data_IF_218631996859
#
_entry.id   IF_218631996859
#
_cell.length_a   1.000
_cell.length_b   1.000
_cell.length_c   1.000
_cell.angle_alpha   90.00
_cell.angle_beta   90.00
_cell.angle_gamma   90.00
#
_symmetry.space_group_name_H-M   'P 1'
#
loop_
_entity.id
_entity.type
_entity.pdbx_description
1 polymer ?
#
# COMPACT_ATOMS: atom_id res chain seq x y z
N UNK A 1 -16.92 13.04 -8.40
CA UNK A 1 -16.32 13.60 -8.26
C UNK A 1 -15.14 13.47 -9.03
N UNK A 2 -14.70 14.77 -9.82
CA UNK A 2 -13.18 14.73 -10.00
C UNK A 2 -12.16 14.40 -9.66
N UNK A 3 -11.37 13.17 -9.19
CA UNK A 3 -10.25 12.85 -8.20
C UNK A 3 -9.37 12.84 -9.35
N UNK A 4 -9.60 13.23 -10.16
CA UNK A 4 -7.95 12.99 -11.42
C UNK A 4 -6.61 13.00 -10.62
N UNK A 5 -6.71 13.59 -9.18
CA UNK A 5 -5.19 13.53 -8.97
C UNK A 5 -5.14 12.73 -7.45
N UNK A 6 -6.41 11.98 -6.88
CA UNK A 6 -6.22 11.08 -6.09
C UNK A 6 -4.91 10.37 -5.89
N UNK A 7 -4.37 9.94 -7.30
CA UNK A 7 -3.40 9.06 -7.61
C UNK A 7 -2.13 9.53 -7.10
N UNK A 8 -1.68 11.06 -7.78
CA UNK A 8 -0.57 11.82 -7.31
C UNK A 8 -0.40 12.40 -5.82
N UNK A 9 -1.77 12.56 -4.83
CA UNK A 9 -1.82 12.70 -3.81
C UNK A 9 -1.38 11.68 -2.75
N UNK A 10 -2.03 10.74 -3.48
CA UNK A 10 -1.46 9.07 -2.59
C UNK A 10 0.23 8.91 -2.40
N UNK A 11 0.56 9.30 -3.60
CA UNK A 11 1.42 8.55 -4.19
C UNK A 11 2.88 9.36 -3.47
N UNK A 12 2.30 11.20 -3.51
CA UNK A 12 3.50 11.89 -3.00
C UNK A 12 3.11 11.82 -1.39
N UNK A 13 2.07 11.68 -0.73
CA UNK A 13 1.91 11.28 0.77
C UNK A 13 2.48 10.30 0.97
N UNK A 14 3.18 9.44 0.22
CA UNK A 14 3.70 7.59 0.44
C UNK A 14 5.22 7.67 0.62
N UNK A 15 5.40 8.62 -0.57
CA UNK A 15 6.93 8.94 -1.18
C UNK A 15 7.73 9.47 0.03
N UNK A 16 7.01 11.14 0.49
CA UNK A 16 7.83 11.72 1.58
C UNK A 16 7.77 10.74 2.79
N UNK A 17 7.09 10.48 3.07
CA UNK A 17 7.38 9.11 4.26
C UNK A 17 8.80 7.95 3.89
N UNK A 18 8.60 7.22 3.15
CA UNK A 18 9.31 6.39 2.36
C UNK A 18 11.00 7.03 2.35
N UNK A 19 10.75 8.16 1.50
CA UNK A 19 12.04 8.84 1.40
C UNK A 19 12.83 9.35 2.96
N UNK A 20 11.85 9.49 4.39
CA UNK A 20 12.71 9.87 5.50
C UNK A 20 13.15 8.59 5.94
N UNK A 21 12.27 7.50 5.95
CA UNK A 21 13.13 5.85 6.10
C UNK A 21 13.98 5.67 5.78
N UNK A 22 14.24 5.88 4.07
CA UNK A 22 15.31 6.09 3.38
C UNK A 22 16.47 6.20 3.78
N UNK A 23 16.71 8.13 4.18
CA UNK A 23 17.30 8.80 5.01
C UNK A 23 17.94 8.81 5.76
N UNK A 24 17.21 8.12 6.45
CA UNK A 24 17.30 7.78 8.10
C UNK A 24 18.54 5.99 8.16
N UNK A 25 17.83 5.36 6.74
CA UNK A 25 18.68 4.15 6.87
C UNK A 25 19.87 4.47 6.16
N UNK A 26 19.49 5.59 5.48
CA UNK A 26 20.68 5.37 4.70
C UNK A 26 22.31 5.85 5.43
N UNK A 27 21.58 6.84 6.35
CA UNK A 27 22.60 7.99 7.04
C UNK A 27 23.21 6.49 7.92
N UNK A 28 22.52 5.66 8.47
CA UNK A 28 22.98 4.98 9.43
C UNK A 28 24.00 3.46 8.86
N UNK A 29 23.79 3.26 7.57
CA UNK A 29 24.41 2.57 6.97
C UNK A 29 25.80 2.78 6.62
N UNK A 30 26.20 4.28 6.41
CA UNK A 30 27.41 5.27 6.20
C UNK A 30 27.90 5.40 8.24
N UNK A 31 27.55 4.98 8.64
CA UNK A 31 28.02 5.05 10.46
C UNK A 31 27.39 3.43 10.97
N UNK A 32 28.74 3.01 10.78
CA UNK A 32 28.57 1.25 11.18
C UNK A 32 28.56 1.57 12.77
N UNK A 33 29.01 2.23 13.28
CA UNK A 33 29.00 2.18 15.11
C UNK A 33 27.45 2.85 15.39
N UNK A 34 27.16 3.88 14.97
CA UNK A 34 25.89 4.04 15.51
C UNK A 34 24.40 3.15 14.96
N UNK A 35 25.13 2.63 13.65
CA UNK A 35 24.19 1.56 13.20
C UNK A 35 23.58 0.39 14.52
N UNK A 36 25.39 0.02 14.85
CA UNK A 36 25.27 -1.09 16.04
C UNK A 36 24.48 -0.29 16.92
N UNK A 37 24.70 0.74 17.64
CA UNK A 37 24.15 1.04 18.89
C UNK A 37 21.79 1.76 18.26
N UNK A 38 21.76 1.54 17.14
CA UNK A 38 20.22 2.07 16.78
C UNK A 38 19.93 0.59 15.80
N UNK A 39 20.33 -0.36 16.20
CA UNK A 39 20.57 -1.65 15.43
C UNK A 39 18.52 -1.93 15.54
N UNK A 40 18.12 -1.74 15.84
CA UNK A 40 16.69 -1.91 16.61
C UNK A 40 15.80 -1.30 15.49
N UNK A 41 16.24 0.38 15.95
CA UNK A 41 15.95 1.55 15.06
C UNK A 41 15.88 1.06 13.48
N UNK A 42 16.97 0.79 13.29
CA UNK A 42 17.16 0.76 11.61
C UNK A 42 16.05 -0.64 10.98
N UNK A 43 15.99 -1.62 11.95
CA UNK A 43 15.83 -2.43 11.33
C UNK A 43 13.91 -2.33 11.26
N UNK A 44 13.19 -2.17 12.40
CA UNK A 44 11.82 -1.24 12.75
C UNK A 44 11.76 -0.49 11.07
N UNK A 45 12.91 0.70 10.82
CA UNK A 45 12.53 1.15 9.81
C UNK A 45 12.57 0.61 8.68
N UNK A 46 13.41 -0.77 8.41
CA UNK A 46 13.20 -1.02 7.32
C UNK A 46 12.15 -2.19 7.04
N UNK A 47 11.01 -2.62 8.09
CA UNK A 47 10.22 -3.04 7.74
C UNK A 47 8.87 -2.15 7.70
N UNK A 48 9.18 -1.29 8.34
CA UNK A 48 8.43 0.13 7.65
C UNK A 48 8.15 0.33 6.65
N UNK A 49 9.45 0.81 5.62
CA UNK A 49 9.36 1.04 4.57
C UNK A 49 8.98 -0.05 3.45
N UNK A 50 9.60 -1.38 3.99
CA UNK A 50 8.68 -2.46 3.26
C UNK A 50 7.43 -2.62 3.13
N UNK A 51 6.95 -2.74 4.34
CA UNK A 51 5.52 -2.00 4.27
C UNK A 51 4.84 -1.36 3.02
N UNK A 52 5.27 0.35 3.64
CA UNK A 52 4.96 0.90 2.73
C UNK A 52 5.26 0.78 1.11
N UNK A 53 6.22 0.44 1.13
CA UNK A 53 6.78 0.49 -0.74
C UNK A 53 5.53 -0.71 -1.38
N UNK A 54 4.97 -2.14 -0.73
CA UNK A 54 4.84 -3.30 -0.99
C UNK A 54 3.19 -2.64 -2.15
N UNK A 55 2.76 -1.90 -0.90
CA UNK A 55 1.20 -0.88 -1.33
C UNK A 55 2.03 -0.51 -2.53
N UNK A 56 2.71 0.76 -2.13
CA UNK A 56 2.87 2.12 -3.29
C UNK A 56 3.42 1.67 -4.34
N UNK A 57 3.78 0.57 -4.39
CA UNK A 57 4.58 -0.35 -6.14
C UNK A 57 3.37 -1.10 -6.82
N UNK A 58 2.52 -1.70 -5.74
CA UNK A 58 1.29 -2.35 -6.33
C UNK A 58 -0.11 -0.90 -6.94
N UNK A 59 -0.08 -0.10 -6.15
CA UNK A 59 -0.72 1.18 -6.49
C UNK A 59 -0.27 1.40 -7.91
N UNK A 60 1.28 2.16 -7.45
CA UNK A 60 1.63 2.91 -8.86
C UNK A 60 1.32 1.68 -10.29
N UNK A 61 1.62 0.34 -10.06
CA UNK A 61 1.56 -0.82 -11.38
C UNK A 61 0.44 -0.75 -11.83
N UNK A 62 -0.76 -0.66 -11.21
CA UNK A 62 -2.33 -0.79 -11.08
C UNK A 62 -2.42 0.75 -11.98
N UNK A 63 -2.20 2.20 -11.75
CA UNK A 63 -2.47 3.14 -12.37
C UNK A 63 -1.83 2.80 -13.63
N UNK A 64 0.04 2.50 -13.81
CA UNK A 64 0.01 2.85 -14.69
C UNK A 64 -0.14 1.70 -16.03
N UNK A 65 -0.68 0.79 -15.58
CA UNK A 65 -0.86 -0.42 -16.25
C UNK A 65 -2.00 -1.13 -16.18
N UNK A 66 -2.74 -0.80 -15.32
CA UNK A 66 -4.21 -1.12 -15.17
C UNK A 66 -5.76 -0.59 -15.76
N UNK A 67 -6.43 -1.57 -15.95
CA UNK A 67 -8.31 -0.74 -16.11
C UNK A 67 -8.11 -0.56 -17.38
N UNK A 68 -8.52 -1.44 -18.55
CA UNK A 68 -9.43 -1.68 -19.91
C UNK A 68 -10.74 -2.02 -19.43
N UNK A 69 -11.40 -1.14 -19.27
CA UNK A 69 -12.73 -1.76 -18.81
C UNK A 69 -13.58 -2.47 -19.94
N UNK A 70 -13.14 -2.24 -21.06
CA UNK A 70 -13.68 -3.22 -22.14
C UNK A 70 -13.54 -4.33 -22.88
N UNK A 71 -12.47 -5.15 -22.30
CA UNK A 71 -12.11 -6.07 -22.69
C UNK A 71 -10.16 -6.66 -22.05
N UNK A 72 -10.77 -8.02 -21.05
CA UNK A 72 -9.45 -8.60 -20.31
C UNK A 72 -8.70 -7.54 -18.82
N UNK A 73 -9.38 -8.01 -18.08
CA UNK A 73 -9.23 -7.13 -16.67
C UNK A 73 -7.84 -7.36 -15.84
N UNK A 74 -7.81 -6.58 -15.26
CA UNK A 74 -6.83 -6.67 -14.02
C UNK A 74 -4.91 -7.36 -14.67
N UNK A 75 -4.01 -6.72 -14.50
CA UNK A 75 -3.07 -6.82 -15.20
C UNK A 75 -2.06 -7.26 -14.07
N UNK A 76 -2.83 -7.37 -12.78
CA UNK A 76 -2.10 -7.99 -11.26
C UNK A 76 -3.08 -9.11 -10.85
N UNK A 77 -2.58 -10.11 -11.32
CA UNK A 77 -3.21 -11.12 -10.68
C UNK A 77 -3.63 -11.18 -9.08
N UNK A 78 -2.54 -10.74 -8.33
CA UNK A 78 -3.43 -10.67 -7.15
C UNK A 78 -4.52 -9.60 -6.47
N UNK A 79 -4.44 -8.16 -7.35
CA UNK A 79 -5.64 -7.75 -7.09
C UNK A 79 -6.78 -8.04 -7.11
N UNK A 80 -6.99 -8.70 -8.99
CA UNK A 80 -7.91 -9.61 -8.98
C UNK A 80 -8.75 -10.44 -8.55
N UNK A 81 -7.57 -11.39 -7.86
CA UNK A 81 -8.24 -12.88 -6.99
C UNK A 81 -8.91 -11.94 -6.02
N UNK A 82 -8.44 -10.82 -5.24
CA UNK A 82 -9.24 -9.94 -4.21
C UNK A 82 -10.60 -9.68 -4.55
N UNK A 83 -10.80 -9.21 -5.61
CA UNK A 83 -12.17 -8.43 -6.06
C UNK A 83 -12.91 -9.23 -7.40
N UNK A 84 -12.60 -10.09 -7.91
CA UNK A 84 -13.39 -11.03 -8.55
C UNK A 84 -14.46 -11.54 -8.37
N UNK A 85 -14.80 -11.85 -7.63
CA UNK A 85 -16.10 -11.99 -6.75
C UNK A 85 -16.65 -11.48 -6.06
N UNK A 86 -16.53 -10.44 -5.43
CA UNK A 86 -16.95 -8.67 -5.05
C UNK A 86 -18.40 -8.36 -5.98
N UNK A 87 -18.87 -8.51 -5.47
CA UNK A 87 -20.46 -8.18 -6.49
C UNK A 87 -20.65 -7.00 -6.01
N UNK A 88 -20.01 -5.65 -4.74
CA UNK A 88 -20.36 -4.71 -4.40
C UNK A 88 -19.74 -3.86 -4.72
N UNK A 89 -18.14 -4.36 -5.06
CA UNK A 89 -16.85 -4.00 -5.89
C UNK A 89 -17.67 -3.28 -7.77
N UNK A 90 -18.26 -4.60 -7.75
CA UNK A 90 -18.60 -4.32 -9.26
C UNK A 90 -19.47 -3.54 -9.47
N UNK A 91 -20.66 -3.58 -8.54
CA UNK A 91 -21.71 -2.07 -8.44
C UNK A 91 -20.95 -1.02 -8.41
N UNK A 92 -20.39 -0.69 -7.52
CA UNK A 92 -19.82 0.61 -7.42
C UNK A 92 -18.98 1.51 -8.89
N UNK A 93 -18.15 0.01 -9.53
CA UNK A 93 -17.70 0.45 -10.90
C UNK A 93 -18.61 1.26 -11.92
N UNK A 94 -19.58 0.27 -11.70
CA UNK A 94 -20.59 0.04 -12.87
C UNK A 94 -21.51 1.23 -12.85
N UNK A 95 -22.03 1.87 -11.40
CA UNK A 95 -22.34 2.93 -11.55
C UNK A 95 -21.93 4.30 -11.42
N UNK A 96 -20.29 4.33 -11.27
CA UNK A 96 -19.59 5.30 -11.70
C UNK A 96 -19.84 6.11 -13.11
N UNK A 97 -19.85 7.24 -13.21
CA UNK A 97 -19.57 8.07 -14.38
C UNK A 97 -18.42 7.37 -15.07
N UNK A 98 -18.47 7.08 -16.58
CA UNK A 98 -17.74 6.32 -17.57
C UNK A 98 -16.62 7.38 -17.39
N UNK A 99 -16.29 8.12 -17.28
CA UNK A 99 -14.84 8.84 -17.10
C UNK A 99 -13.99 8.78 -15.76
N UNK A 100 -14.93 8.52 -14.70
CA UNK A 100 -14.58 8.02 -13.39
C UNK A 100 -14.41 6.24 -12.98
N UNK A 101 -15.40 5.28 -13.86
CA UNK A 101 -15.21 4.39 -13.65
C UNK A 101 -13.20 3.66 -13.25
N UNK A 102 -12.01 4.05 -13.97
CA UNK A 102 -11.00 3.44 -13.86
C UNK A 102 -10.60 3.76 -12.57
N UNK A 103 -10.93 4.89 -12.53
CA UNK A 103 -9.96 5.83 -11.06
C UNK A 103 -11.04 4.69 -9.88
N UNK A 104 -12.21 4.54 -9.98
CA UNK A 104 -13.28 4.26 -8.78
C UNK A 104 -12.36 2.19 -8.57
N UNK A 105 -11.86 2.01 -9.75
CA UNK A 105 -12.03 0.35 -9.96
C UNK A 105 -10.30 0.95 -8.98
N UNK A 106 -9.52 1.34 -9.96
CA UNK A 106 -8.28 1.51 -8.86
C UNK A 106 -8.60 1.73 -7.22
N UNK A 107 -9.09 3.02 -7.40
CA UNK A 107 -9.59 2.43 -5.60
C UNK A 107 -10.02 1.41 -4.53
N UNK A 108 -11.21 1.27 -5.39
CA UNK A 108 -11.61 -0.15 -4.42
C UNK A 108 -10.77 -1.28 -4.44
N UNK A 109 -9.90 -1.54 -5.62
CA UNK A 109 -9.23 -2.73 -6.07
C UNK A 109 -7.46 -2.37 -4.75
N UNK A 110 -7.52 -1.28 -4.78
CA UNK A 110 -6.15 -1.13 -4.23
C UNK A 110 -6.37 -1.38 -2.37
N UNK A 111 -8.03 -0.26 -1.91
CA UNK A 111 -7.90 -0.55 -1.22
C UNK A 111 -8.19 -2.36 -0.89
N UNK A 112 -8.96 -2.62 -0.97
CA UNK A 112 -9.13 -4.18 -1.07
C UNK A 112 -8.02 -5.28 -1.08
N UNK A 113 -6.61 -4.81 -1.95
CA UNK A 113 -5.42 -5.12 -1.35
C UNK A 113 -4.48 -5.10 -0.39
N UNK A 114 -4.86 -3.38 -0.05
CA UNK A 114 -4.23 -3.13 1.42
C UNK A 114 -4.85 -3.96 2.11
N UNK A 115 -6.28 -3.97 2.57
CA UNK A 115 -6.76 -4.41 3.97
C UNK A 115 -6.94 -5.88 3.76
N UNK A 116 -6.80 -6.98 2.78
CA UNK A 116 -6.06 -8.22 2.69
C UNK A 116 -5.00 -8.37 3.36
N UNK A 117 -3.36 -7.45 2.78
CA UNK A 117 -2.48 -7.78 3.47
C UNK A 117 -2.16 -7.26 4.67
N UNK A 118 -2.93 -6.49 5.20
CA UNK A 118 -2.65 -5.77 6.80
C UNK A 118 -3.91 -7.34 7.46
N UNK A 119 -4.95 -7.68 7.34
CA UNK A 119 -5.64 -8.82 7.60
C UNK A 119 -4.70 -10.27 7.38
N UNK A 120 -3.45 -10.46 6.46
CA UNK A 120 -2.78 -11.73 6.56
C UNK A 120 -1.84 -11.34 7.74
N UNK A 121 -0.74 -9.79 7.76
CA UNK A 121 0.03 -9.77 8.54
C UNK A 121 -0.48 -10.03 10.26
N UNK A 122 -1.57 -9.90 10.65
CA UNK A 122 -2.64 -8.90 11.67
C UNK A 122 -2.94 -11.11 12.32
N UNK A 123 -3.08 -11.55 11.07
CA UNK A 123 -3.46 -13.12 11.69
C UNK A 123 -1.82 -13.74 11.75
N UNK A 124 -0.62 -13.56 11.30
CA UNK A 124 0.46 -14.20 11.46
C UNK A 124 1.06 -13.75 12.75
N UNK A 125 0.80 -12.67 13.11
CA UNK A 125 1.01 -12.34 14.95
C UNK A 125 0.29 -12.71 15.97
N UNK A 126 -0.62 -13.68 15.70
CA UNK A 126 -1.03 -14.30 16.89
C UNK A 126 -0.66 -15.83 17.28
N UNK A 127 0.40 -15.94 15.85
CA UNK A 127 1.13 -17.30 16.54
C UNK A 127 2.60 -17.12 16.41
N UNK A 128 2.92 -15.76 16.10
CA UNK A 128 4.71 -15.32 16.23
C UNK A 128 5.07 -15.26 17.12
N UNK A 129 6.57 -15.79 16.73
CA UNK A 129 7.70 -15.42 17.96
C UNK A 129 7.45 -14.07 18.35
N UNK A 130 8.05 -13.75 19.76
CA UNK A 130 8.26 -12.52 20.01
C UNK A 130 9.24 -10.99 18.84
N UNK A 131 9.99 -11.95 18.30
CA UNK A 131 10.87 -10.91 17.31
C UNK A 131 10.08 -11.14 16.23
N UNK A 132 9.50 -11.80 15.61
CA UNK A 132 8.56 -11.97 14.51
C UNK A 132 7.67 -11.30 14.19
N UNK A 133 6.84 -10.90 15.76
CA UNK A 133 5.37 -9.74 16.23
C UNK A 133 6.09 -8.67 16.18
N UNK A 134 7.51 -8.11 16.29
CA UNK A 134 8.06 -6.67 16.34
C UNK A 134 8.17 -6.50 14.75
N UNK A 135 8.57 -7.33 13.47
CA UNK A 135 8.76 -7.54 12.28
C UNK A 135 7.48 -6.83 11.70
N UNK A 136 6.42 -8.20 12.23
CA UNK A 136 5.16 -8.25 11.63
C UNK A 136 4.35 -6.61 12.06
N UNK A 137 4.71 -6.57 13.33
CA UNK A 137 3.92 -5.22 13.83
C UNK A 137 4.45 -3.32 13.30
N UNK A 138 5.69 -3.43 12.51
CA UNK A 138 6.25 -2.51 11.72
C UNK A 138 5.99 -2.62 10.29
N UNK A 139 6.06 -4.09 9.80
CA UNK A 139 5.23 -3.79 8.54
C UNK A 139 3.75 -3.69 8.54
N UNK A 140 3.22 -3.66 9.60
CA UNK A 140 1.50 -3.62 9.27
C UNK A 140 1.48 -1.86 9.64
N UNK A 141 2.24 -1.24 10.43
CA UNK A 141 2.86 0.27 10.49
C UNK A 141 2.38 0.75 9.02
N UNK A 142 3.59 0.37 8.33
CA UNK A 142 3.81 0.36 6.92
C UNK A 142 2.55 0.41 5.65
N UNK A 143 1.93 -0.70 5.91
CA UNK A 143 0.83 -0.92 5.06
C UNK A 143 -0.40 0.38 5.86
N UNK A 144 -0.54 0.23 6.88
CA UNK A 144 -1.48 1.19 7.50
C UNK A 144 -1.35 2.33 7.05
N UNK A 145 0.04 3.11 7.12
CA UNK A 145 0.32 3.98 6.71
C UNK A 145 0.07 4.39 5.30
N UNK A 146 0.46 3.28 4.41
CA UNK A 146 0.35 3.64 3.16
C UNK A 146 -1.38 3.68 2.62
N UNK A 147 -2.04 2.66 3.00
CA UNK A 147 -3.86 2.53 3.43
C UNK A 147 -4.25 4.00 3.13
N UNK A 148 -4.17 4.53 4.69
CA UNK A 148 -4.38 5.87 4.92
C UNK A 148 -4.31 6.76 4.10
N UNK A 149 -2.88 6.83 3.35
CA UNK A 149 -2.54 8.01 2.59
C UNK A 149 -3.45 7.77 1.23
N UNK A 150 -3.88 6.38 1.00
CA UNK A 150 -5.00 6.40 -0.13
C UNK A 150 -5.81 6.98 0.14
N UNK A 151 -6.86 6.69 1.50
CA UNK A 151 -7.92 6.60 1.91
C UNK A 151 -8.29 8.57 1.61
N UNK A 152 -7.29 8.83 2.46
CA UNK A 152 -7.46 10.45 2.81
C UNK A 152 -7.20 11.07 1.25
N UNK A 153 -6.64 10.14 0.28
CA UNK A 153 -6.06 11.72 -0.99
C UNK A 153 -7.49 11.15 -1.98
N UNK A 154 -8.44 10.03 -1.56
CA UNK A 154 -9.88 9.81 -2.13
C UNK A 154 -10.50 10.65 -1.48
N UNK A 155 -10.85 11.18 -0.18
CA UNK A 155 -11.82 12.35 0.13
C UNK A 155 -11.62 13.39 0.08
N UNK A 156 -10.63 13.98 -0.39
CA UNK A 156 -9.95 15.31 -0.90
C UNK A 156 -10.64 15.42 -2.49
#
# INVERSE_FOLDING_TARGET
MKNENFFDIARDAIEVEVQKLEAFTDELDHDLTRKREMIAEYKCAKYRHAGMTNISARFYFCNKFGYKYEKQYYQLPDVWELVKEDSAFFEAVDNAPEDEKRTVALYLGILAYADHLISEKESLIATATDWEKVELEEYLVGHRFARKCIVEAWEV
#
